data_IF_890393118722
#
_entry.id   IF_890393118722
#
_cell.length_a   1.000
_cell.length_b   1.000
_cell.length_c   1.000
_cell.angle_alpha   90.00
_cell.angle_beta   90.00
_cell.angle_gamma   90.00
#
_symmetry.space_group_name_H-M   'P 1'
#
loop_
_entity.id
_entity.type
_entity.pdbx_description
1 polymer ?
#
# COMPACT_ATOMS: atom_id res chain seq x y z
N UNK A 1 8.00 -44.80 -3.66
CA UNK A 1 8.83 -44.29 -2.78
C UNK A 1 9.45 -42.68 -1.77
N UNK A 2 10.16 -42.03 -2.81
CA UNK A 2 10.50 -40.67 -2.83
C UNK A 2 9.40 -40.06 -2.27
N UNK A 3 8.31 -39.70 -2.61
CA UNK A 3 7.09 -39.09 -1.97
C UNK A 3 6.72 -39.44 -0.75
N UNK A 4 6.71 -40.11 -0.11
CA UNK A 4 6.42 -40.79 1.16
C UNK A 4 7.55 -40.59 2.58
N UNK A 5 8.72 -40.37 1.92
CA UNK A 5 10.04 -40.00 2.61
C UNK A 5 9.70 -38.38 3.16
N UNK A 6 9.26 -37.42 2.21
CA UNK A 6 9.10 -35.68 2.51
C UNK A 6 8.03 -35.91 3.19
N UNK A 7 6.61 -36.69 3.05
CA UNK A 7 5.75 -36.79 4.10
C UNK A 7 5.84 -37.05 5.47
N UNK A 8 7.18 -37.75 5.53
CA UNK A 8 7.44 -38.11 7.22
C UNK A 8 8.40 -37.35 7.58
N UNK A 9 9.20 -36.48 6.64
CA UNK A 9 10.16 -35.55 7.12
C UNK A 9 9.13 -34.28 7.73
N UNK A 10 7.83 -33.87 7.39
CA UNK A 10 6.68 -33.02 8.07
C UNK A 10 6.80 -33.42 9.15
N UNK A 11 6.04 -34.48 8.99
CA UNK A 11 5.57 -35.36 10.54
C UNK A 11 6.46 -35.07 11.56
N UNK A 12 8.23 -35.17 11.23
CA UNK A 12 8.99 -35.60 12.29
C UNK A 12 9.02 -33.90 12.93
N UNK A 13 9.53 -32.92 11.45
CA UNK A 13 9.52 -31.51 12.30
C UNK A 13 8.32 -31.09 12.70
N UNK A 14 6.94 -31.41 12.43
CA UNK A 14 6.04 -30.99 13.38
C UNK A 14 5.98 -31.80 14.95
N UNK A 15 6.65 -32.71 15.12
CA UNK A 15 6.88 -33.89 16.48
C UNK A 15 8.07 -33.00 17.12
N UNK A 16 8.80 -32.43 16.52
CA UNK A 16 10.26 -31.72 17.19
C UNK A 16 9.94 -30.40 17.39
N UNK A 17 9.41 -29.55 16.64
CA UNK A 17 8.42 -28.20 16.93
C UNK A 17 7.95 -28.37 18.60
N UNK A 18 6.87 -29.24 18.47
CA UNK A 18 6.23 -29.31 19.91
C UNK A 18 6.70 -29.98 20.49
N UNK A 19 7.87 -30.74 20.62
CA UNK A 19 8.70 -31.11 22.12
C UNK A 19 9.76 -29.93 22.23
N UNK A 20 9.60 -28.95 21.31
CA UNK A 20 11.13 -27.98 22.57
C UNK A 20 9.85 -26.59 22.72
N UNK A 21 8.71 -26.91 22.30
CA UNK A 21 7.49 -25.73 22.92
C UNK A 21 7.72 -26.20 23.99
N UNK A 22 8.15 -27.52 24.48
CA UNK A 22 7.45 -28.33 26.04
C UNK A 22 8.58 -28.27 26.85
N UNK A 23 9.54 -27.54 26.75
CA UNK A 23 11.04 -27.33 27.62
C UNK A 23 11.10 -25.77 28.56
N UNK A 24 10.33 -25.01 27.87
CA UNK A 24 10.06 -23.77 28.34
C UNK A 24 8.92 -23.38 29.02
N UNK A 25 8.11 -24.16 29.88
CA UNK A 25 7.05 -23.78 30.61
C UNK A 25 6.18 -25.18 31.26
N UNK A 26 6.87 -25.59 32.40
CA UNK A 26 6.09 -26.26 33.59
C UNK A 26 5.39 -25.41 34.61
N UNK A 27 3.92 -26.20 34.42
CA UNK A 27 3.25 -26.71 34.73
C UNK A 27 1.71 -26.82 34.81
N UNK A 28 1.01 -27.69 34.17
CA UNK A 28 -0.28 -27.96 34.31
C UNK A 28 -1.63 -27.24 34.10
N UNK A 29 -1.37 -26.61 32.83
CA UNK A 29 -2.82 -26.67 32.05
C UNK A 29 -2.66 -27.05 30.12
N UNK A 30 -1.36 -27.88 29.70
CA UNK A 30 -1.26 -28.47 28.87
C UNK A 30 -1.69 -29.91 28.78
N UNK A 31 -1.44 -30.69 29.70
CA UNK A 31 -1.86 -32.05 29.44
C UNK A 31 -3.54 -32.92 29.12
N UNK A 32 -4.61 -31.70 28.78
CA UNK A 32 -5.89 -32.20 28.78
C UNK A 32 -5.65 -31.44 26.91
N UNK A 33 -5.10 -30.25 26.54
CA UNK A 33 -5.12 -29.82 25.46
C UNK A 33 -4.35 -30.58 24.45
N UNK A 34 -3.58 -31.33 24.82
CA UNK A 34 -2.80 -32.26 24.09
C UNK A 34 -3.44 -33.61 23.73
N UNK A 35 -3.84 -34.44 24.70
CA UNK A 35 -4.87 -35.36 24.09
C UNK A 35 -6.21 -34.84 23.14
N UNK A 36 -6.65 -33.89 23.19
CA UNK A 36 -7.92 -33.21 22.37
C UNK A 36 -7.26 -32.89 21.40
N UNK A 37 -6.26 -32.28 20.86
CA UNK A 37 -5.78 -32.00 19.72
C UNK A 37 -4.61 -32.98 18.90
N UNK A 38 -4.42 -34.16 19.54
CA UNK A 38 -4.02 -35.40 19.75
C UNK A 38 -4.72 -36.34 18.72
N UNK A 39 -6.35 -36.65 19.26
CA UNK A 39 -7.13 -37.00 18.65
C UNK A 39 -7.40 -36.49 17.38
N UNK A 40 -7.57 -34.84 17.21
CA UNK A 40 -8.03 -34.16 16.07
C UNK A 40 -7.36 -33.94 15.22
N UNK A 41 -5.88 -34.01 14.89
CA UNK A 41 -4.51 -34.71 13.98
C UNK A 41 -4.80 -36.18 13.67
N UNK A 42 -5.35 -36.84 14.56
CA UNK A 42 -4.96 -38.56 14.30
C UNK A 42 -6.31 -38.69 13.35
N UNK A 43 -7.36 -37.95 13.67
CA UNK A 43 -9.17 -38.46 12.55
C UNK A 43 -8.56 -37.52 11.01
N UNK A 44 -7.76 -36.19 11.69
CA UNK A 44 -7.67 -35.50 10.74
C UNK A 44 -6.78 -36.24 9.46
N UNK A 45 -6.03 -37.00 9.65
CA UNK A 45 -4.70 -37.72 9.09
C UNK A 45 -5.52 -39.16 8.48
N UNK A 46 -6.32 -39.80 9.31
CA UNK A 46 -7.36 -40.51 8.65
C UNK A 46 -8.23 -40.12 8.02
N UNK A 47 -9.10 -39.04 8.16
CA UNK A 47 -9.93 -38.58 6.96
C UNK A 47 -9.15 -38.08 5.79
N UNK A 48 -8.12 -37.77 5.73
CA UNK A 48 -7.74 -37.83 4.47
C UNK A 48 -6.69 -38.90 3.65
N UNK A 49 -6.43 -40.04 4.03
CA UNK A 49 -6.05 -41.22 4.06
C UNK A 49 -7.02 -42.05 3.41
N UNK A 50 -8.45 -42.21 3.84
CA UNK A 50 -9.30 -42.33 3.24
C UNK A 50 -10.39 -41.87 1.71
N UNK A 51 -10.03 -40.63 2.03
CA UNK A 51 -10.15 -39.66 1.06
C UNK A 51 -9.77 -39.77 -0.19
N UNK A 52 -8.35 -40.25 0.43
CA UNK A 52 -6.79 -40.58 -1.38
C UNK A 52 -7.03 -41.75 -1.57
N UNK A 53 -7.41 -42.48 -0.85
CA UNK A 53 -7.41 -43.91 -1.12
C UNK A 53 -9.19 -44.35 -1.80
N UNK A 54 -10.31 -43.67 -2.02
CA UNK A 54 -11.46 -43.57 -2.46
C UNK A 54 -11.33 -43.06 -3.78
N UNK A 55 -10.68 -42.25 -3.88
CA UNK A 55 -10.06 -41.43 -5.41
C UNK A 55 -9.35 -42.93 -6.42
N UNK A 56 -8.52 -43.62 -5.51
CA UNK A 56 -7.74 -44.24 -6.10
C UNK A 56 -8.76 -45.94 -6.17
N UNK A 57 -9.39 -46.00 -5.87
CA UNK A 57 -10.25 -47.26 -6.21
C UNK A 57 -11.65 -46.70 -7.12
N UNK A 58 -11.72 -45.73 -7.44
CA UNK A 58 -13.05 -44.95 -8.59
C UNK A 58 -12.49 -44.67 -9.19
N UNK A 59 -12.55 -45.11 -10.99
CA UNK A 59 -12.92 -44.78 -12.40
C UNK A 59 -14.18 -44.14 -12.37
N UNK A 60 -14.13 -42.93 -12.26
CA UNK A 60 -15.75 -42.17 -12.60
C UNK A 60 -15.46 -40.88 -11.53
N UNK A 61 -15.46 -40.22 -12.83
CA UNK A 61 -15.47 -38.12 -12.80
C UNK A 61 -15.04 -37.81 -12.17
N UNK A 62 -14.11 -36.70 -12.53
CA UNK A 62 -13.82 -35.47 -11.36
C UNK A 62 -14.48 -34.31 -10.49
N UNK A 63 -15.75 -34.70 -10.77
CA UNK A 63 -16.90 -34.03 -10.06
C UNK A 63 -17.01 -34.52 -8.66
N UNK A 64 -17.12 -35.43 -8.74
CA UNK A 64 -16.96 -36.88 -7.48
C UNK A 64 -15.82 -36.38 -6.44
N UNK A 65 -14.50 -35.82 -6.89
CA UNK A 65 -13.59 -35.56 -6.03
C UNK A 65 -13.84 -34.08 -5.62
N UNK A 66 -14.18 -33.10 -6.48
CA UNK A 66 -14.08 -31.88 -6.19
C UNK A 66 -15.31 -31.64 -5.07
N UNK A 67 -16.56 -32.73 -5.20
CA UNK A 67 -17.45 -32.68 -4.36
C UNK A 67 -16.98 -33.05 -2.68
N UNK A 68 -16.32 -33.66 -2.64
CA UNK A 68 -15.86 -35.28 -1.66
C UNK A 68 -14.44 -33.97 -0.96
N UNK A 69 -14.04 -33.27 -1.28
CA UNK A 69 -12.66 -32.01 -1.42
C UNK A 69 -13.53 -30.70 -0.10
N UNK A 70 -14.59 -30.39 -1.24
CA UNK A 70 -15.61 -29.35 -0.62
C UNK A 70 -16.09 -29.70 0.55
N UNK A 71 -16.78 -30.65 0.65
CA UNK A 71 -17.03 -31.62 1.76
C UNK A 71 -16.46 -31.69 3.16
N UNK A 72 -15.01 -32.04 2.89
CA UNK A 72 -14.09 -32.23 3.85
C UNK A 72 -13.70 -30.69 4.58
N UNK A 73 -13.25 -29.91 3.55
CA UNK A 73 -13.31 -28.07 3.86
C UNK A 73 -14.42 -27.56 4.10
N UNK A 74 -15.75 -28.27 4.33
CA UNK A 74 -16.97 -27.38 5.24
C UNK A 74 -17.01 -28.17 7.01
N UNK A 75 -16.30 -29.30 6.81
CA UNK A 75 -16.70 -30.76 7.82
C UNK A 75 -15.43 -29.76 8.82
N UNK A 76 -14.47 -29.43 8.28
CA UNK A 76 -13.11 -28.90 9.08
C UNK A 76 -13.24 -27.58 9.17
N UNK A 77 -14.22 -26.66 9.01
CA UNK A 77 -14.61 -25.46 8.98
C UNK A 77 -15.90 -25.13 10.19
N UNK A 78 -16.26 -26.28 10.19
CA UNK A 78 -17.13 -26.19 11.19
C UNK A 78 -16.77 -27.10 12.33
N UNK A 79 -15.93 -27.84 12.28
CA UNK A 79 -14.73 -28.05 13.67
C UNK A 79 -14.28 -26.96 14.36
N UNK A 80 -13.65 -26.69 13.40
CA UNK A 80 -12.79 -25.03 13.44
C UNK A 80 -14.00 -24.20 14.18
N UNK A 81 -14.63 -24.04 14.03
CA UNK A 81 -15.52 -23.06 14.57
C UNK A 81 -16.27 -23.48 15.81
N UNK A 82 -16.36 -24.70 16.27
CA UNK A 82 -16.69 -25.64 17.56
C UNK A 82 -16.14 -24.95 18.24
N UNK A 83 -14.38 -25.61 17.83
CA UNK A 83 -13.21 -25.41 18.60
C UNK A 83 -12.91 -24.13 19.02
N UNK A 84 -13.29 -23.32 18.48
CA UNK A 84 -12.91 -21.80 18.81
C UNK A 84 -14.34 -21.19 19.44
N UNK A 85 -15.29 -21.83 19.67
CA UNK A 85 -16.82 -21.47 20.48
C UNK A 85 -16.11 -22.31 21.76
N UNK A 86 -15.68 -22.94 21.86
CA UNK A 86 -15.31 -23.86 23.25
C UNK A 86 -13.90 -22.93 23.87
N UNK A 87 -13.11 -22.26 23.00
CA UNK A 87 -11.90 -21.94 23.55
C UNK A 87 -12.48 -20.46 24.32
N UNK A 88 -13.03 -19.84 23.03
CA UNK A 88 -14.19 -18.19 23.46
C UNK A 88 -15.04 -19.08 24.78
N UNK A 89 -15.21 -19.67 25.31
CA UNK A 89 -16.11 -19.94 26.55
C UNK A 89 -15.45 -20.34 27.60
N UNK A 90 -14.32 -21.18 27.60
CA UNK A 90 -13.39 -21.89 28.42
C UNK A 90 -12.10 -20.20 29.35
N UNK A 91 -11.62 -19.73 27.87
CA UNK A 91 -11.11 -18.81 28.18
C UNK A 91 -11.56 -17.41 28.75
N UNK A 92 -13.02 -17.18 28.62
CA UNK A 92 -13.66 -15.79 28.97
C UNK A 92 -14.07 -16.60 30.70
N UNK A 93 -14.06 -17.28 30.99
CA UNK A 93 -14.16 -17.92 32.42
C UNK A 93 -12.96 -17.40 33.36
N UNK A 94 -11.73 -17.68 32.80
CA UNK A 94 -10.24 -17.32 33.14
C UNK A 94 -9.43 -16.14 33.07
N UNK A 95 -10.73 -14.82 32.25
CA UNK A 95 -9.63 -14.21 31.32
C UNK A 95 -8.48 -13.93 30.57
N UNK A 96 -8.51 -15.16 30.34
CA UNK A 96 -6.95 -15.49 29.01
C UNK A 96 -7.91 -15.19 27.04
N UNK A 97 -8.11 -13.93 27.03
CA UNK A 97 -8.29 -13.26 26.33
C UNK A 97 -6.92 -13.47 25.00
N UNK A 98 -5.57 -13.16 25.11
CA UNK A 98 -4.76 -13.15 24.37
C UNK A 98 -5.01 -14.81 23.78
N UNK A 99 -5.07 -15.87 24.38
CA UNK A 99 -4.83 -16.79 24.14
C UNK A 99 -6.18 -17.62 23.41
N UNK A 100 -7.20 -16.79 23.28
CA UNK A 100 -8.66 -17.00 22.45
C UNK A 100 -7.89 -16.09 21.15
N UNK A 101 -7.62 -15.18 21.53
CA UNK A 101 -7.58 -13.93 19.94
C UNK A 101 -5.56 -14.97 19.34
N UNK A 102 -4.59 -15.54 19.90
CA UNK A 102 -3.98 -16.35 18.97
C UNK A 102 -4.32 -17.95 18.79
N UNK A 103 -5.36 -18.25 19.25
CA UNK A 103 -6.05 -19.68 18.73
C UNK A 103 -6.76 -19.10 17.57
N UNK A 104 -7.76 -18.34 17.39
CA UNK A 104 -8.33 -17.28 16.80
C UNK A 104 -7.95 -17.33 15.36
N UNK A 105 -6.39 -16.29 15.91
CA UNK A 105 -5.83 -16.28 14.55
C UNK A 105 -5.04 -17.56 13.57
N UNK A 106 -4.23 -17.87 14.47
CA UNK A 106 -3.86 -19.53 13.91
C UNK A 106 -5.02 -20.52 13.31
N UNK A 107 -5.92 -20.19 13.36
CA UNK A 107 -7.40 -21.17 12.63
C UNK A 107 -7.41 -20.47 11.76
N UNK A 108 -7.22 -19.58 11.23
CA UNK A 108 -7.93 -18.60 10.25
C UNK A 108 -6.38 -18.17 9.09
N UNK A 109 -5.65 -18.22 9.97
CA UNK A 109 -4.62 -18.49 8.92
C UNK A 109 -4.30 -19.66 8.22
N UNK A 110 -4.53 -21.09 8.52
CA UNK A 110 -4.61 -22.54 8.37
C UNK A 110 -5.74 -22.49 7.83
N UNK A 111 -6.67 -22.21 7.71
CA UNK A 111 -8.09 -22.18 7.14
C UNK A 111 -7.74 -21.16 5.68
N UNK A 112 -7.16 -20.36 5.89
CA UNK A 112 -6.79 -19.24 4.74
C UNK A 112 -5.55 -20.37 3.47
N UNK A 113 -4.89 -20.75 4.32
CA UNK A 113 -3.88 -21.90 3.84
C UNK A 113 -4.69 -23.32 3.30
N UNK A 114 -5.64 -23.84 3.64
CA UNK A 114 -6.54 -24.66 2.31
C UNK A 114 -7.40 -23.92 1.83
N UNK A 115 -7.91 -22.88 1.88
CA UNK A 115 -8.69 -22.46 0.88
C UNK A 115 -7.68 -21.83 -0.63
N UNK A 116 -6.46 -21.43 -0.25
CA UNK A 116 -5.59 -21.39 -1.65
C UNK A 116 -5.16 -22.65 -2.21
N UNK A 117 -4.80 -23.57 -1.11
CA UNK A 117 -4.10 -25.12 -1.58
C UNK A 117 -5.69 -25.55 -2.01
N UNK A 118 -7.02 -25.35 -2.44
CA UNK A 118 -8.27 -25.55 -3.08
C UNK A 118 -8.04 -24.55 -4.15
N UNK A 119 -7.82 -23.24 -4.47
CA UNK A 119 -7.88 -22.45 -5.49
C UNK A 119 -6.71 -23.29 -6.55
N UNK A 120 -5.93 -23.27 -5.93
CA UNK A 120 -4.68 -24.11 -6.56
C UNK A 120 -5.19 -25.07 -7.95
N UNK A 121 -6.03 -25.71 -7.07
CA UNK A 121 -6.62 -27.25 -7.90
C UNK A 121 -7.73 -27.26 -8.60
N UNK A 122 -8.74 -26.65 -7.79
CA UNK A 122 -10.08 -26.14 -8.39
C UNK A 122 -10.57 -25.36 -9.46
N UNK A 123 -9.92 -23.86 -9.40
CA UNK A 123 -9.87 -23.12 -10.16
C UNK A 123 -10.79 -22.28 -9.68
N UNK A 124 -11.07 -20.83 -10.44
CA UNK A 124 -11.35 -19.47 -9.61
C UNK A 124 -12.72 -19.30 -9.65
N UNK A 125 -13.54 -20.23 -10.14
CA UNK A 125 -15.27 -19.95 -10.26
C UNK A 125 -16.08 -20.25 -9.14
N UNK A 126 -15.28 -20.99 -8.08
CA UNK A 126 -15.90 -21.56 -7.20
C UNK A 126 -15.64 -21.03 -5.73
N UNK A 127 -14.34 -20.18 -5.77
CA UNK A 127 -13.69 -19.48 -5.12
C UNK A 127 -14.65 -18.30 -3.70
N UNK A 128 -15.31 -17.37 -5.12
CA UNK A 128 -16.52 -16.38 -4.23
C UNK A 128 -17.44 -16.97 -3.54
N UNK A 129 -18.17 -17.67 -3.79
CA UNK A 129 -19.18 -18.69 -3.32
C UNK A 129 -18.15 -18.97 -1.91
N UNK A 130 -17.62 -19.73 -1.58
CA UNK A 130 -17.10 -20.13 -0.28
C UNK A 130 -16.91 -19.34 0.30
N UNK A 131 -15.76 -18.57 0.31
CA UNK A 131 -15.90 -17.47 1.03
C UNK A 131 -17.06 -16.63 1.42
N UNK A 132 -17.53 -16.03 0.20
CA UNK A 132 -18.92 -15.41 1.46
C UNK A 132 -19.95 -16.22 1.99
N UNK A 133 -20.04 -17.52 1.59
CA UNK A 133 -21.05 -18.34 2.85
C UNK A 133 -20.07 -18.38 4.35
N UNK A 134 -19.02 -18.37 4.21
CA UNK A 134 -17.92 -18.57 5.33
C UNK A 134 -18.16 -17.04 6.28
N UNK A 135 -17.58 -15.84 5.40
CA UNK A 135 -18.19 -14.73 6.23
C UNK A 135 -19.41 -14.61 6.78
N UNK A 136 -20.48 -14.67 6.35
CA UNK A 136 -21.85 -14.97 6.71
C UNK A 136 -21.75 -16.39 8.69
N UNK A 137 -21.46 -17.33 7.85
CA UNK A 137 -21.31 -17.88 9.12
C UNK A 137 -20.53 -17.21 10.55
N UNK A 138 -19.11 -16.91 10.04
CA UNK A 138 -18.82 -15.78 11.00
C UNK A 138 -19.35 -14.72 11.50
N UNK A 139 -20.16 -14.12 10.45
CA UNK A 139 -20.87 -13.39 11.19
C UNK A 139 -21.72 -13.29 12.12
N UNK A 140 -22.62 -14.52 11.74
CA UNK A 140 -23.55 -15.62 12.39
C UNK A 140 -23.43 -15.71 13.92
N UNK A 141 -22.05 -16.30 13.53
CA UNK A 141 -21.30 -16.71 15.45
C UNK A 141 -20.71 -15.56 16.19
N UNK A 142 -20.15 -14.17 15.63
CA UNK A 142 -20.00 -13.35 16.43
C UNK A 142 -21.37 -12.47 16.74
N UNK A 143 -22.77 -12.11 15.71
CA UNK A 143 -23.50 -11.98 16.64
C UNK A 143 -24.39 -12.82 17.62
N UNK A 144 -24.47 -14.36 17.47
CA UNK A 144 -25.20 -15.04 18.76
C UNK A 144 -24.32 -15.57 19.64
N UNK A 145 -23.22 -15.52 19.65
CA UNK A 145 -22.47 -16.11 20.96
C UNK A 145 -22.21 -14.84 21.91
N UNK A 146 -21.50 -13.83 21.15
CA UNK A 146 -21.29 -12.43 21.77
C UNK A 146 -22.23 -11.62 22.01
N UNK A 147 -23.45 -11.63 21.80
CA UNK A 147 -24.30 -10.74 21.97
C UNK A 147 -24.22 -9.18 21.55
N UNK A 148 -23.31 -9.10 20.18
CA UNK A 148 -22.94 -7.96 19.76
C UNK A 148 -23.44 -7.49 18.88
N UNK A 149 -23.98 -6.84 18.63
CA UNK A 149 -24.49 -5.52 17.40
C UNK A 149 -23.44 -5.56 16.02
N UNK A 150 -23.95 -5.83 15.46
CA UNK A 150 -22.56 -5.39 14.16
C UNK A 150 -21.59 -3.99 14.25
N UNK A 151 -22.54 -3.16 14.77
CA UNK A 151 -21.45 -2.24 14.92
C UNK A 151 -20.66 -2.16 16.17
N UNK A 152 -21.31 -2.97 17.56
CA UNK A 152 -20.42 -3.26 18.47
C UNK A 152 -18.76 -4.40 18.14
N UNK A 153 -19.01 -4.85 17.34
CA UNK A 153 -18.06 -5.98 16.69
C UNK A 153 -16.69 -4.98 15.39
N UNK A 154 -17.83 -3.84 14.99
CA UNK A 154 -16.32 -2.87 14.35
C UNK A 154 -16.28 -2.37 14.98
N UNK A 155 -16.54 -1.48 15.94
CA UNK A 155 -16.06 -0.82 17.24
C UNK A 155 -15.01 -1.33 17.96
N UNK A 156 -15.21 -2.75 18.23
CA UNK A 156 -13.78 -3.56 19.25
C UNK A 156 -12.86 -4.30 17.88
N UNK A 157 -13.14 -4.14 16.99
CA UNK A 157 -11.73 -4.68 16.32
C UNK A 157 -11.06 -3.07 16.01
N UNK A 158 -11.86 -2.12 15.55
CA UNK A 158 -11.36 -0.53 15.54
C UNK A 158 -10.12 -0.42 16.92
N UNK A 159 -11.11 -0.98 17.99
CA UNK A 159 -10.27 -0.22 19.49
C UNK A 159 -8.98 -1.35 19.89
N UNK A 160 -8.59 -2.38 19.17
CA UNK A 160 -7.90 -3.25 18.99
C UNK A 160 -6.65 -3.05 18.31
N UNK A 161 -6.93 -2.71 17.04
CA UNK A 161 -6.60 -2.38 15.92
C UNK A 161 -5.59 -1.15 16.31
N UNK A 162 -6.12 -0.04 16.98
CA UNK A 162 -5.34 1.25 17.46
C UNK A 162 -5.10 0.77 18.72
N UNK A 163 -5.63 0.03 19.68
CA UNK A 163 -5.22 -0.21 20.86
C UNK A 163 -2.92 -1.34 20.53
N UNK A 164 -3.52 -2.00 19.66
CA UNK A 164 -1.96 -2.47 18.71
C UNK A 164 -1.32 -1.31 18.34
N UNK A 165 -1.63 -0.35 17.67
CA UNK A 165 -1.30 0.59 17.49
C UNK A 165 -0.21 1.83 18.31
N UNK A 166 -1.27 1.90 19.27
CA UNK A 166 -0.84 2.29 20.44
C UNK A 166 0.04 1.65 21.42
N UNK A 167 -0.13 0.12 21.61
CA UNK A 167 1.54 -0.63 21.88
C UNK A 167 2.66 -0.16 21.46
N UNK A 168 2.49 -0.47 19.73
CA UNK A 168 3.60 -0.03 19.16
C UNK A 168 4.17 1.47 19.03
N UNK A 169 3.26 2.15 19.34
CA UNK A 169 3.64 3.26 20.11
C UNK A 169 4.18 3.82 21.16
N UNK A 170 3.94 2.66 22.12
CA UNK A 170 4.36 2.93 23.76
C UNK A 170 5.45 2.37 23.76
N UNK A 171 6.14 1.27 22.71
CA UNK A 171 7.09 0.63 22.67
C UNK A 171 8.29 2.01 22.36
N UNK A 172 8.50 2.80 23.20
CA UNK A 172 9.60 3.51 23.40
C UNK A 172 10.85 3.66 22.71
N UNK A 173 10.81 4.05 21.53
CA UNK A 173 12.07 3.96 20.54
C UNK A 173 12.57 5.13 21.75
N UNK A 174 13.43 4.88 23.35
CA UNK A 174 14.28 5.52 23.82
C UNK A 174 15.79 5.74 23.11
N UNK A 175 15.96 6.80 22.24
CA UNK A 175 17.01 7.49 21.75
C UNK A 175 17.62 7.44 23.30
N UNK A 176 19.13 7.04 23.34
CA UNK A 176 19.76 7.41 24.64
C UNK A 176 20.36 8.98 24.58
N UNK A 177 19.86 9.10 26.28
CA UNK A 177 19.66 10.67 26.40
C UNK A 177 21.21 11.23 26.02
N UNK A 178 22.07 10.63 25.44
CA UNK A 178 23.51 11.52 24.65
C UNK A 178 23.36 11.35 23.08
N UNK A 179 21.84 11.22 22.48
CA UNK A 179 21.79 11.73 21.14
C UNK A 179 22.36 13.26 21.00
N UNK A 180 22.85 14.32 21.58
CA UNK A 180 23.64 15.18 21.04
C UNK A 180 25.01 15.18 20.85
N UNK A 181 25.21 15.52 19.55
CA UNK A 181 26.16 15.59 18.98
C UNK A 181 27.08 13.78 18.87
N UNK A 182 26.42 13.22 18.54
CA UNK A 182 27.18 11.89 18.27
C UNK A 182 26.57 11.79 17.19
N UNK A 183 28.29 12.47 15.88
CA UNK A 183 28.00 12.12 14.46
C UNK A 183 27.71 11.00 13.92
N UNK A 184 26.28 10.62 13.15
CA UNK A 184 25.89 9.27 13.01
C UNK A 184 27.09 8.86 12.10
N UNK A 185 27.16 7.68 12.41
CA UNK A 185 28.21 6.46 11.65
C UNK A 185 28.26 6.63 10.28
N UNK A 186 29.24 7.38 9.69
CA UNK A 186 29.60 7.28 8.34
C UNK A 186 29.76 6.19 7.51
N UNK A 187 28.24 5.61 7.14
CA UNK A 187 27.98 4.76 6.87
C UNK A 187 28.99 4.07 4.90
N UNK A 188 29.50 5.19 4.84
CA UNK A 188 30.14 4.74 3.66
C UNK A 188 29.54 5.25 2.56
N UNK A 189 28.58 6.54 2.27
CA UNK A 189 27.79 6.37 0.88
C UNK A 189 28.63 6.77 -0.14
N UNK A 190 28.89 5.68 -0.59
CA UNK A 190 29.91 5.36 -1.80
C UNK A 190 28.89 5.31 -2.74
N UNK A 191 27.72 4.81 -2.60
CA UNK A 191 26.75 4.77 -3.57
C UNK A 191 25.43 5.76 -3.44
N UNK A 192 24.41 6.13 -4.47
CA UNK A 192 23.30 6.82 -4.03
C UNK A 192 22.35 6.32 -4.16
N UNK A 193 21.20 6.24 -2.94
CA UNK A 193 20.12 6.17 -2.67
C UNK A 193 19.30 6.57 -2.17
N UNK A 194 18.52 6.50 -3.48
CA UNK A 194 17.46 7.27 -3.21
C UNK A 194 15.59 6.82 -3.31
N UNK A 195 15.00 7.64 -2.23
CA UNK A 195 13.72 7.54 -2.04
C UNK A 195 12.73 8.57 -2.30
N UNK A 196 11.80 8.11 -3.39
CA UNK A 196 10.41 8.47 -3.92
C UNK A 196 9.25 8.05 -2.74
N UNK A 197 9.01 9.26 -2.34
CA UNK A 197 7.42 9.44 -1.07
C UNK A 197 6.77 9.95 -2.44
N UNK A 198 5.72 8.97 -2.48
CA UNK A 198 4.77 9.59 -3.18
C UNK A 198 3.92 10.47 -2.51
N UNK A 199 2.99 10.76 -3.32
CA UNK A 199 1.85 11.89 -3.05
C UNK A 199 0.47 11.54 -2.00
N UNK A 200 0.67 10.24 -1.67
CA UNK A 200 -0.54 9.33 -1.12
C UNK A 200 -0.55 8.20 0.05
N UNK A 201 0.87 7.79 -0.06
CA UNK A 201 0.81 6.44 0.66
C UNK A 201 1.59 6.73 2.14
N UNK A 202 2.76 7.61 2.56
CA UNK A 202 3.18 7.95 3.58
C UNK A 202 2.27 9.01 4.17
N UNK A 203 1.59 9.55 3.36
CA UNK A 203 1.07 10.61 3.26
C UNK A 203 -0.77 10.26 5.07
N UNK A 204 -0.82 9.49 5.00
CA UNK A 204 -1.87 9.10 6.03
C UNK A 204 -1.64 8.64 7.47
N UNK A 205 -0.51 8.05 7.86
CA UNK A 205 0.23 8.30 8.96
C UNK A 205 0.86 9.67 9.55
N UNK A 206 1.56 10.42 8.66
CA UNK A 206 2.22 11.81 8.89
C UNK A 206 0.53 12.51 9.31
N UNK A 207 -0.55 12.22 8.40
CA UNK A 207 -2.10 13.11 8.85
C UNK A 207 -2.32 12.70 10.23
N UNK A 208 -2.42 11.63 10.95
CA UNK A 208 -2.51 11.42 11.91
C UNK A 208 -1.82 11.60 13.16
N UNK A 209 -0.69 11.89 12.84
CA UNK A 209 0.37 12.26 13.74
C UNK A 209 0.14 13.88 13.71
N UNK A 210 -0.07 14.69 12.68
CA UNK A 210 -0.27 16.09 12.86
C UNK A 210 -1.71 16.53 13.42
N UNK A 211 -2.63 15.60 13.35
CA UNK A 211 -4.08 15.73 13.54
C UNK A 211 -3.86 15.55 15.05
N UNK A 212 -3.40 15.05 15.72
CA UNK A 212 -3.13 14.99 17.49
C UNK A 212 -2.42 16.51 17.89
N UNK A 213 -1.66 17.26 16.82
CA UNK A 213 -1.45 18.45 17.41
C UNK A 213 -2.29 19.26 17.42
N UNK A 214 -2.51 20.39 18.66
CA UNK A 214 -3.16 21.61 18.96
C UNK A 214 -2.65 22.60 18.33
N UNK A 215 -0.55 22.34 18.03
CA UNK A 215 -0.24 23.65 17.13
C UNK A 215 0.70 22.96 16.46
N UNK A 216 1.06 23.00 15.54
CA UNK A 216 1.88 22.56 14.68
C UNK A 216 3.34 23.24 14.41
N UNK A 217 4.13 22.88 14.89
CA UNK A 217 5.84 22.84 15.03
C UNK A 217 6.69 22.39 13.78
N UNK A 218 7.60 23.18 13.58
CA UNK A 218 8.79 22.74 12.30
C UNK A 218 9.23 21.45 12.92
N UNK A 219 9.38 21.09 13.82
CA UNK A 219 9.57 19.84 14.37
C UNK A 219 8.59 18.59 13.92
N UNK A 220 7.72 18.81 14.21
CA UNK A 220 6.45 18.27 13.45
C UNK A 220 6.10 17.97 11.92
N UNK A 221 6.64 19.18 11.48
CA UNK A 221 6.44 19.34 9.69
C UNK A 221 7.82 18.08 9.55
N UNK A 222 8.87 18.03 10.42
CA UNK A 222 10.27 17.48 9.80
C UNK A 222 9.86 16.14 9.77
N UNK A 223 8.75 15.50 11.07
CA UNK A 223 8.61 13.87 11.21
C UNK A 223 8.18 13.20 9.89
N UNK A 224 7.89 13.93 8.76
CA UNK A 224 7.92 13.47 7.46
C UNK A 224 9.13 12.76 7.00
N UNK A 225 10.17 13.15 7.17
CA UNK A 225 11.49 13.04 6.85
C UNK A 225 12.50 12.07 7.76
N UNK A 226 12.16 12.49 9.25
CA UNK A 226 12.82 11.77 10.53
C UNK A 226 12.78 10.59 9.72
N UNK A 227 12.56 9.53 9.81
CA UNK A 227 12.41 8.12 9.50
C UNK A 227 14.00 7.87 8.64
N UNK A 228 14.16 8.79 7.91
CA UNK A 228 15.64 8.40 7.15
C UNK A 228 16.57 8.92 7.37
N UNK A 229 16.47 9.75 8.72
CA UNK A 229 17.82 10.45 9.78
C UNK A 229 19.06 9.28 9.66
N UNK A 230 20.30 9.28 9.16
CA UNK A 230 21.55 8.44 9.82
C UNK A 230 21.28 7.04 8.95
N UNK A 231 20.61 6.94 7.91
CA UNK A 231 20.19 5.89 7.21
C UNK A 231 21.30 5.79 5.55
N UNK A 232 21.22 5.30 5.02
CA UNK A 232 21.69 4.85 4.00
C UNK A 232 21.33 5.78 3.19
N UNK A 233 20.18 5.75 3.34
CA UNK A 233 19.54 7.21 2.01
C UNK A 233 20.07 8.15 1.92
N UNK A 234 20.42 9.08 0.71
CA UNK A 234 21.37 10.11 0.44
C UNK A 234 20.31 10.82 -0.29
N UNK A 235 19.12 10.91 -1.00
CA UNK A 235 18.09 11.45 -1.61
C UNK A 235 16.57 11.15 -1.45
N UNK A 236 15.69 12.15 -1.10
CA UNK A 236 14.34 11.71 -0.96
C UNK A 236 13.84 12.70 -1.77
N UNK A 237 12.72 11.91 -2.88
CA UNK A 237 12.09 12.88 -3.85
C UNK A 237 10.66 12.89 -3.42
N UNK A 238 10.14 13.91 -3.12
CA UNK A 238 9.09 14.56 -2.67
C UNK A 238 7.96 14.24 -4.16
N UNK A 239 7.14 13.37 -3.91
CA UNK A 239 5.96 13.66 -5.07
C UNK A 239 4.93 14.57 -4.54
N UNK A 240 5.14 15.32 -5.60
CA UNK A 240 4.20 17.38 -5.58
C UNK A 240 2.91 16.95 -6.57
N UNK A 241 2.75 16.29 -7.33
CA UNK A 241 1.84 16.09 -8.27
C UNK A 241 1.41 14.33 -8.74
N UNK A 242 -0.02 14.13 -8.93
CA UNK A 242 -0.49 13.14 -9.54
C UNK A 242 -1.46 13.89 -10.98
N UNK A 243 -2.52 13.73 -11.52
CA UNK A 243 -3.46 14.62 -12.00
C UNK A 243 -3.42 15.88 -11.16
N UNK A 244 -3.23 16.19 -10.03
CA UNK A 244 -3.48 17.39 -9.46
C UNK A 244 -1.91 17.71 -8.49
N UNK A 245 -2.22 18.75 -8.50
CA UNK A 245 -1.14 19.25 -7.83
C UNK A 245 -0.84 18.86 -5.57
N UNK A 246 -0.19 18.63 -5.19
CA UNK A 246 -0.13 18.43 -3.85
C UNK A 246 0.23 20.12 -3.22
N UNK A 247 0.92 20.97 -4.12
CA UNK A 247 0.63 22.22 -3.38
C UNK A 247 0.16 23.22 -4.68
N UNK A 248 0.37 24.61 -3.82
CA UNK A 248 -1.17 25.71 -4.50
C UNK A 248 -0.23 25.42 -6.15
N UNK A 249 -1.07 25.77 -6.61
CA UNK A 249 -0.71 25.44 -8.46
C UNK A 249 -1.84 26.46 -9.59
N UNK A 250 -1.31 27.72 -10.50
CA UNK A 250 -2.15 28.10 -11.37
C UNK A 250 -2.68 27.40 -12.51
N UNK A 251 -1.46 25.76 -12.83
CA UNK A 251 -1.63 25.09 -13.81
C UNK A 251 -2.08 23.96 -13.87
N UNK A 252 -2.43 23.20 -12.84
CA UNK A 252 -3.14 22.21 -12.48
C UNK A 252 -3.77 22.53 -11.25
N UNK A 253 -5.34 22.12 -11.12
CA UNK A 253 -6.05 21.73 -9.71
C UNK A 253 -4.81 21.13 -8.57
N UNK A 254 -5.14 21.77 -7.34
CA UNK A 254 -4.69 21.87 -6.02
C UNK A 254 -5.31 21.35 -5.29
N UNK A 255 -4.76 19.93 -5.11
CA UNK A 255 -6.14 18.83 -4.15
C UNK A 255 -6.52 19.78 -2.75
N UNK A 256 -5.93 20.59 -2.58
CA UNK A 256 -6.44 21.61 -1.14
C UNK A 256 -8.05 22.10 -0.89
N UNK A 257 -7.85 22.17 -2.93
CA UNK A 257 -9.31 23.09 -2.79
C UNK A 257 -10.18 22.20 -3.25
N UNK A 258 -10.34 21.16 -3.89
CA UNK A 258 -10.97 19.96 -3.93
C UNK A 258 -11.81 20.04 -2.91
N UNK A 259 -11.73 19.70 -1.37
CA UNK A 259 -12.19 19.50 -0.38
C UNK A 259 -13.28 20.50 -0.05
N UNK A 260 -13.52 21.77 -0.70
CA UNK A 260 -14.47 22.71 -0.71
C UNK A 260 -15.38 22.43 -2.32
N UNK A 261 -15.36 21.52 -2.66
CA UNK A 261 -15.88 21.11 -4.15
C UNK A 261 -17.31 20.47 -3.86
N UNK A 262 -18.41 20.56 -4.50
CA UNK A 262 -19.63 20.19 -4.71
C UNK A 262 -20.29 19.69 -5.86
N UNK A 263 -19.39 19.68 -6.85
CA UNK A 263 -19.88 19.65 -7.98
C UNK A 263 -18.32 19.19 -8.69
N UNK A 264 -18.60 18.04 -10.03
CA UNK A 264 -17.01 17.96 -10.36
C UNK A 264 -17.91 17.34 -11.75
N UNK A 265 -17.16 18.10 -13.09
CA UNK A 265 -18.15 17.73 -14.25
C UNK A 265 -19.88 17.37 -14.04
N UNK A 266 -20.07 18.49 -13.91
CA UNK A 266 -21.86 18.34 -13.58
C UNK A 266 -22.42 17.23 -12.83
N UNK A 267 -21.05 16.83 -11.92
CA UNK A 267 -21.41 15.44 -10.66
C UNK A 267 -21.94 15.89 -9.72
N UNK A 268 -22.67 15.83 -8.38
CA UNK A 268 -22.15 15.90 -7.31
C UNK A 268 -21.43 15.24 -6.60
N UNK A 269 -20.27 16.25 -5.42
CA UNK A 269 -19.21 15.10 -4.87
C UNK A 269 -19.35 16.26 -3.63
N UNK A 270 -18.66 15.21 -2.68
CA UNK A 270 -18.00 15.35 -1.34
C UNK A 270 -17.09 14.95 -0.98
N UNK A 271 -15.82 15.71 -0.77
CA UNK A 271 -14.76 15.82 -0.63
C UNK A 271 -13.89 16.08 0.88
N UNK A 272 -14.67 16.48 1.32
CA UNK A 272 -14.93 17.15 2.93
C UNK A 272 -13.95 15.96 3.69
N UNK A 273 -14.87 15.01 3.63
CA UNK A 273 -14.26 13.25 4.38
C UNK A 273 -13.06 13.15 4.05
N UNK A 274 -12.73 13.61 3.48
CA UNK A 274 -11.19 13.35 2.42
C UNK A 274 -10.42 14.25 3.43
N UNK A 275 -9.67 14.71 4.76
CA UNK A 275 -9.02 15.41 5.14
C UNK A 275 -7.71 15.32 4.70
N UNK A 276 -7.29 16.47 3.85
CA UNK A 276 -6.43 16.06 3.28
C UNK A 276 -5.71 17.03 3.90
N UNK A 277 -4.37 16.55 4.84
CA UNK A 277 -3.40 17.75 6.04
C UNK A 277 -3.08 19.38 4.73
N UNK A 278 -2.99 18.97 3.54
CA UNK A 278 -2.77 20.29 3.03
C UNK A 278 -3.60 21.62 3.30
N UNK A 279 -4.75 20.99 3.39
CA UNK A 279 -6.41 22.25 3.77
C UNK A 279 -5.79 22.46 4.80
N UNK A 280 -5.99 22.11 6.18
CA UNK A 280 -5.69 22.09 7.25
C UNK A 280 -4.19 22.98 7.66
N UNK A 281 -3.00 22.72 6.85
CA UNK A 281 -1.94 23.00 6.83
C UNK A 281 -1.93 24.57 6.15
N UNK A 282 -3.14 24.84 4.91
CA UNK A 282 -3.46 26.08 4.35
C UNK A 282 -3.97 27.01 5.32
N UNK A 283 -5.11 26.47 5.83
CA UNK A 283 -5.46 27.16 6.76
C UNK A 283 -5.34 27.72 7.77
N UNK A 284 -4.37 27.23 8.51
CA UNK A 284 -2.82 27.36 9.36
C UNK A 284 -1.72 28.36 8.66
N UNK A 285 -2.11 28.56 6.63
CA UNK A 285 -0.86 29.24 6.67
C UNK A 285 0.47 28.87 6.79
N UNK A 286 0.41 27.31 6.64
CA UNK A 286 1.51 26.73 6.31
C UNK A 286 2.15 25.83 4.91
N UNK A 287 3.03 25.68 4.46
CA UNK A 287 3.16 24.75 3.59
C UNK A 287 4.81 24.29 4.22
N UNK A 288 4.40 23.09 4.18
CA UNK A 288 5.40 21.64 4.84
C UNK A 288 6.54 21.99 3.54
N UNK A 289 6.51 21.93 2.41
CA UNK A 289 7.91 21.39 1.86
C UNK A 289 9.03 22.38 1.48
N UNK A 290 8.75 23.27 1.86
CA UNK A 290 10.04 24.35 2.64
C UNK A 290 10.96 24.02 4.01
N UNK A 291 9.74 23.14 4.80
CA UNK A 291 10.57 22.64 5.86
C UNK A 291 10.71 21.15 5.88
N UNK A 292 10.51 20.41 4.70
CA UNK A 292 10.64 19.60 4.54
C UNK A 292 12.09 19.09 3.96
N UNK A 293 12.54 20.24 2.35
CA UNK A 293 13.49 20.72 2.05
C UNK A 293 14.52 21.04 3.31
N UNK A 294 14.29 21.84 3.88
CA UNK A 294 15.65 22.27 5.33
C UNK A 294 15.90 21.41 5.94
N UNK A 295 14.75 20.41 6.63
CA UNK A 295 14.98 19.25 7.60
C UNK A 295 15.95 18.36 6.63
N UNK A 296 15.70 17.81 5.67
CA UNK A 296 16.34 17.15 4.74
C UNK A 296 17.99 17.70 4.55
N UNK A 297 18.24 19.33 4.27
CA UNK A 297 19.43 19.31 4.35
C UNK A 297 20.40 19.38 5.35
N UNK A 298 19.19 19.54 6.44
CA UNK A 298 20.36 19.66 8.16
C UNK A 298 20.51 18.81 8.41
N UNK A 299 20.41 17.28 8.04
CA UNK A 299 20.82 16.09 8.13
C UNK A 299 21.09 15.07 6.51
N UNK A 300 21.82 16.17 5.82
CA UNK A 300 22.67 15.70 5.10
C UNK A 300 21.85 14.66 3.65
N UNK A 301 20.61 15.42 3.73
CA UNK A 301 19.91 14.36 2.80
C UNK A 301 19.76 15.56 1.59
N UNK A 302 19.99 15.18 0.33
CA UNK A 302 19.36 15.83 -0.59
C UNK A 302 17.49 15.90 -1.04
N UNK A 303 17.28 16.92 -1.07
CA UNK A 303 15.98 16.95 -1.16
C UNK A 303 15.35 17.35 -2.75
N UNK A 304 14.98 16.37 -2.99
CA UNK A 304 13.83 16.41 -4.61
C UNK A 304 12.73 16.69 -4.50
N UNK A 305 12.58 17.11 -5.84
CA UNK A 305 10.90 17.04 -6.40
C UNK A 305 10.77 16.02 -7.07
N UNK A 306 9.79 15.31 -7.49
CA UNK A 306 9.26 14.32 -8.54
C UNK A 306 7.99 14.79 -9.05
N UNK A 307 8.06 14.76 -10.32
CA UNK A 307 6.84 15.31 -11.41
C UNK A 307 6.44 13.93 -11.97
N UNK A 308 5.44 13.83 -11.39
CA UNK A 308 4.30 12.58 -12.07
C UNK A 308 4.10 12.93 -13.49
N UNK A 309 4.47 12.54 -14.83
CA UNK A 309 4.41 13.39 -16.09
C UNK A 309 3.16 13.38 -16.50
N UNK A 310 2.23 12.24 -15.83
CA UNK A 310 1.28 11.37 -17.51
C UNK A 310 -0.16 10.60 -16.62
N UNK A 311 0.03 10.80 -14.79
CA UNK A 311 -0.50 9.82 -14.58
C UNK A 311 -1.62 9.65 -14.78
N UNK A 312 -2.48 8.29 -14.67
CA UNK A 312 -3.64 8.24 -15.54
C UNK A 312 -4.99 7.66 -14.18
N UNK A 313 -4.37 7.92 -13.24
CA UNK A 313 -5.24 6.85 -12.23
C UNK A 313 -6.90 7.31 -12.00
N UNK A 314 -7.61 6.54 -11.62
CA UNK A 314 -8.95 6.73 -11.73
C UNK A 314 -9.96 7.03 -13.10
N UNK A 315 -9.21 7.01 -14.18
CA UNK A 315 -9.88 7.71 -14.92
C UNK A 315 -10.90 7.30 -15.71
N UNK A 316 -11.53 5.79 -15.54
CA UNK A 316 -13.12 5.33 -15.58
C UNK A 316 -13.65 6.04 -14.75
N UNK A 317 -13.76 6.31 -13.45
CA UNK A 317 -14.78 7.21 -12.21
C UNK A 317 -14.75 8.43 -12.85
N UNK A 318 -16.60 8.53 -12.52
CA UNK A 318 -17.10 9.46 -12.96
C UNK A 318 -16.70 10.85 -11.92
N UNK A 319 -16.28 10.61 -11.18
CA UNK A 319 -15.26 11.79 -10.54
C UNK A 319 -14.31 10.99 -9.32
N UNK A 320 -13.43 11.74 -9.08
CA UNK A 320 -12.48 11.57 -8.23
C UNK A 320 -11.63 12.63 -7.71
N UNK A 321 -10.84 12.25 -6.18
CA UNK A 321 -10.41 13.00 -5.87
C UNK A 321 -9.04 13.62 -6.29
N UNK A 322 -8.30 12.74 -6.77
CA UNK A 322 -7.16 12.47 -7.59
C UNK A 322 -6.73 13.60 -8.94
N UNK A 323 -8.31 13.66 -9.46
CA UNK A 323 -7.85 14.43 -10.96
C UNK A 323 -8.06 16.19 -10.78
N UNK A 324 -7.00 16.26 -11.65
CA UNK A 324 -7.80 17.66 -11.61
C UNK A 324 -8.64 18.61 -12.92
N UNK A 325 -8.64 19.32 -13.15
CA UNK A 325 -9.96 19.95 -13.81
C UNK A 325 -9.03 19.83 -15.50
N UNK A 326 -7.64 20.07 -15.36
CA UNK A 326 -7.11 19.68 -16.52
C UNK A 326 -7.29 18.10 -17.28
N UNK A 327 -7.67 17.53 -16.41
CA UNK A 327 -7.96 16.05 -17.13
C UNK A 327 -9.50 16.40 -17.97
N UNK A 328 -10.37 17.03 -17.03
CA UNK A 328 -11.79 17.27 -18.06
C UNK A 328 -11.35 17.93 -19.08
N UNK A 329 -10.60 19.00 -19.51
CA UNK A 329 -10.60 20.01 -20.47
C UNK A 329 -9.58 19.11 -21.47
N UNK A 330 -8.59 18.28 -21.23
CA UNK A 330 -8.21 17.28 -22.21
C UNK A 330 -9.24 16.37 -22.68
N UNK A 331 -9.99 15.71 -21.83
CA UNK A 331 -10.61 14.86 -22.58
C UNK A 331 -11.79 15.14 -23.46
N UNK A 332 -11.97 16.85 -23.33
CA UNK A 332 -13.40 17.25 -24.03
C UNK A 332 -12.44 18.25 -25.11
N UNK A 333 -11.54 18.00 -25.28
CA UNK A 333 -10.74 18.61 -26.68
C UNK A 333 -9.89 17.15 -27.23
N UNK A 334 -9.72 16.12 -27.12
CA UNK A 334 -9.15 15.38 -27.45
C UNK A 334 -7.98 15.13 -27.54
N UNK A 335 -6.98 15.34 -26.60
CA UNK A 335 -6.25 15.73 -26.33
C UNK A 335 -4.98 14.80 -25.47
N UNK A 336 -5.48 13.33 -25.24
CA UNK A 336 -5.57 12.35 -24.65
C UNK A 336 -4.96 11.00 -25.46
N UNK A 337 -4.56 10.18 -25.53
CA UNK A 337 -4.02 9.12 -26.35
C UNK A 337 -4.84 7.95 -27.10
N UNK A 338 -5.76 8.04 -26.22
CA UNK A 338 -6.92 7.06 -26.81
C UNK A 338 -7.08 5.88 -26.66
N UNK A 339 -8.26 5.23 -27.11
CA UNK A 339 -8.97 4.35 -26.62
C UNK A 339 -8.25 2.89 -26.71
N UNK A 340 -7.27 2.70 -27.90
CA UNK A 340 -5.86 1.78 -27.81
C UNK A 340 -5.07 1.28 -26.93
N UNK A 341 -4.79 2.38 -25.84
CA UNK A 341 -3.78 2.00 -24.78
C UNK A 341 -4.54 1.40 -23.31
N UNK A 342 -5.95 0.80 -23.82
CA UNK A 342 -6.15 0.23 -22.88
C UNK A 342 -6.55 1.20 -21.20
N UNK A 343 -5.77 0.97 -20.00
CA UNK A 343 -5.76 1.86 -18.88
C UNK A 343 -5.03 2.70 -19.26
N UNK A 344 -4.26 3.10 -20.27
CA UNK A 344 -3.53 4.30 -20.18
C UNK A 344 -4.20 4.91 -21.29
N UNK A 345 -5.19 5.06 -21.71
CA UNK A 345 -6.34 5.79 -22.65
C UNK A 345 -6.44 7.16 -22.56
N UNK A 346 -6.15 7.91 -21.21
CA UNK A 346 -6.59 9.12 -20.40
C UNK A 346 -4.96 9.66 -20.43
N UNK A 347 -4.29 8.73 -20.46
CA UNK A 347 -3.20 9.84 -20.72
C UNK A 347 -2.98 11.02 -21.61
N UNK A 348 -2.25 11.96 -21.49
CA UNK A 348 -2.42 12.78 -21.94
C UNK A 348 -1.49 13.09 -22.70
N UNK A 349 -1.58 13.68 -24.33
CA UNK A 349 -0.86 13.58 -25.44
C UNK A 349 0.00 14.68 -25.35
N UNK A 350 1.36 14.24 -25.38
CA UNK A 350 2.37 15.23 -25.43
C UNK A 350 2.50 15.59 -27.34
N UNK A 351 2.23 15.20 -27.62
CA UNK A 351 2.07 15.99 -29.27
C UNK A 351 1.28 17.21 -29.34
N UNK A 352 0.05 17.27 -28.26
CA UNK A 352 -0.72 18.58 -28.22
C UNK A 352 0.45 19.61 -27.43
N UNK A 353 0.71 20.97 -27.68
CA UNK A 353 1.55 21.83 -27.05
C UNK A 353 0.86 22.22 -26.11
N UNK A 354 -0.75 22.38 -25.44
CA UNK A 354 -0.86 22.84 -24.50
C UNK A 354 -0.86 22.18 -23.34
N UNK A 355 -0.79 20.46 -23.43
CA UNK A 355 -0.47 19.87 -22.30
C UNK A 355 1.04 20.22 -21.51
N UNK A 356 2.13 20.28 -23.03
CA UNK A 356 3.53 20.31 -23.01
C UNK A 356 3.27 21.62 -22.09
N UNK A 357 2.84 22.97 -22.34
CA UNK A 357 2.91 24.07 -21.87
C UNK A 357 2.38 24.50 -20.39
N UNK A 358 1.60 23.15 -20.03
CA UNK A 358 1.09 23.65 -18.67
C UNK A 358 1.80 22.33 -17.87
N UNK A 359 2.38 21.73 -18.25
CA UNK A 359 3.35 20.40 -17.69
C UNK A 359 4.28 21.45 -17.31
N UNK A 360 5.17 22.61 -18.37
CA UNK A 360 6.31 23.00 -17.97
C UNK A 360 6.47 24.30 -17.54
N UNK A 361 5.36 24.88 -17.61
CA UNK A 361 4.57 25.94 -16.70
C UNK A 361 4.38 25.59 -15.02
N UNK A 362 3.87 24.23 -14.44
CA UNK A 362 4.10 23.39 -13.39
C UNK A 362 5.44 23.43 -13.15
N UNK A 363 6.54 22.63 -13.60
CA UNK A 363 7.74 22.54 -13.22
C UNK A 363 8.32 23.95 -12.99
N UNK A 364 8.06 24.87 -13.99
CA UNK A 364 8.54 26.23 -13.47
C UNK A 364 8.27 26.89 -12.14
N UNK A 365 7.35 27.16 -12.13
CA UNK A 365 6.11 27.50 -11.18
C UNK A 365 6.81 26.59 -9.59
N UNK A 366 6.92 25.37 -9.81
CA UNK A 366 7.20 24.79 -8.28
C UNK A 366 8.72 24.67 -7.55
N UNK A 367 9.49 24.61 -9.02
CA UNK A 367 10.81 24.87 -8.51
C UNK A 367 11.82 26.39 -8.37
N UNK A 368 10.92 27.08 -8.84
CA UNK A 368 11.01 28.52 -8.18
C UNK A 368 10.47 29.03 -7.35
N UNK A 369 9.56 28.17 -6.91
CA UNK A 369 9.20 28.20 -5.56
C UNK A 369 10.25 27.54 -4.39
N UNK A 370 10.55 26.45 -4.38
CA UNK A 370 10.88 25.65 -3.49
C UNK A 370 11.96 25.24 -4.08
N UNK A 371 13.51 25.82 -2.76
CA UNK A 371 14.63 25.82 -3.12
C UNK A 371 15.16 24.39 -3.25
N UNK A 372 15.21 23.62 -4.17
CA UNK A 372 15.50 21.90 -4.17
C UNK A 372 16.66 21.50 -4.21
N UNK A 373 18.06 20.21 -3.88
CA UNK A 373 18.69 20.10 -4.59
C UNK A 373 18.18 19.69 -6.10
N UNK A 374 17.30 19.17 -6.53
CA UNK A 374 16.83 18.37 -7.64
C UNK A 374 15.40 18.51 -8.30
N UNK A 375 15.53 18.14 -9.20
CA UNK A 375 13.91 17.50 -9.96
C UNK A 375 14.08 15.99 -10.84
N UNK A 376 13.34 15.01 -10.50
CA UNK A 376 12.45 14.29 -11.22
C UNK A 376 11.64 14.09 -11.92
N UNK A 377 11.65 13.81 -13.33
CA UNK A 377 10.72 13.81 -14.27
C UNK A 377 10.73 11.76 -14.05
N UNK A 378 9.20 12.12 -13.53
CA UNK A 378 8.44 10.32 -13.63
C UNK A 378 7.99 10.02 -14.69
N UNK A 379 8.54 10.06 -15.69
CA UNK A 379 8.06 9.70 -17.05
C UNK A 379 7.26 8.03 -16.76
N UNK A 380 7.60 7.27 -15.21
CA UNK A 380 6.62 5.84 -15.50
C UNK A 380 5.69 5.71 -14.80
N UNK A 381 4.93 7.05 -14.72
CA UNK A 381 3.99 8.07 -14.26
C UNK A 381 2.78 9.06 -14.76
N UNK A 382 2.18 8.06 -16.17
CA UNK A 382 2.46 6.71 -16.81
C UNK A 382 3.28 6.74 -18.19
N UNK A 383 3.24 6.08 -18.69
CA UNK A 383 4.58 5.21 -19.51
C UNK A 383 4.30 5.68 -21.29
N UNK A 384 3.58 5.82 -21.05
CA UNK A 384 2.87 6.39 -22.76
C UNK A 384 2.46 8.21 -22.75
N UNK A 385 3.40 8.75 -23.31
CA UNK A 385 2.98 10.12 -23.42
C UNK A 385 2.63 10.43 -24.78
N UNK A 386 2.63 9.94 -26.02
CA UNK A 386 2.23 9.79 -26.96
C UNK A 386 1.38 8.92 -27.82
N UNK A 387 0.52 9.02 -28.67
CA UNK A 387 -0.03 7.92 -29.74
C UNK A 387 0.80 7.48 -30.63
N UNK A 388 1.87 6.62 -30.17
CA UNK A 388 2.85 6.00 -30.99
C UNK A 388 2.61 4.85 -31.90
N UNK A 389 1.17 4.54 -31.91
CA UNK A 389 0.77 3.61 -32.88
C UNK A 389 0.18 4.00 -34.26
N UNK A 390 0.01 5.74 -34.10
CA UNK A 390 -0.34 6.49 -35.25
C UNK A 390 0.61 7.48 -35.67
N UNK A 391 1.47 8.04 -34.66
CA UNK A 391 2.45 9.06 -34.99
C UNK A 391 3.41 8.53 -35.48
N UNK A 392 4.21 9.22 -36.06
CA UNK A 392 5.46 9.48 -36.54
C UNK A 392 6.60 9.56 -35.53
N UNK A 393 7.64 7.97 -35.74
CA UNK A 393 8.96 8.17 -33.95
C UNK A 393 9.24 8.95 -34.03
N UNK A 394 10.16 9.73 -35.10
CA UNK A 394 11.42 11.34 -35.31
C UNK A 394 10.46 12.34 -34.72
N UNK A 395 9.28 12.39 -35.11
CA UNK A 395 8.48 13.56 -34.36
C UNK A 395 8.77 13.67 -33.15
N UNK A 396 7.75 12.13 -33.26
CA UNK A 396 7.89 12.03 -31.47
C UNK A 396 9.24 12.13 -30.28
N UNK A 397 10.21 11.43 -30.39
CA UNK A 397 11.87 11.99 -30.44
C UNK A 397 11.94 13.46 -30.34
N UNK A 398 11.39 13.97 -31.43
CA UNK A 398 11.85 15.43 -31.67
C UNK A 398 10.87 16.37 -31.12
N UNK A 399 9.78 16.02 -30.42
CA UNK A 399 9.09 16.78 -29.31
C UNK A 399 9.54 16.63 -27.82
N UNK A 400 9.60 15.31 -27.68
CA UNK A 400 10.59 14.86 -25.96
C UNK A 400 11.73 15.60 -26.24
N UNK A 401 13.07 15.77 -27.08
CA UNK A 401 14.22 16.22 -26.70
C UNK A 401 13.84 18.09 -27.05
N UNK A 402 13.18 17.95 -27.48
CA UNK A 402 12.63 19.80 -27.39
C UNK A 402 12.04 19.97 -26.06
N UNK A 403 11.14 19.32 -25.32
CA UNK A 403 10.53 19.41 -23.89
C UNK A 403 11.69 19.15 -22.91
N UNK A 404 12.45 18.48 -23.25
CA UNK A 404 13.94 18.06 -21.95
C UNK A 404 14.58 19.32 -22.59
N UNK A 405 14.67 20.12 -23.45
CA UNK A 405 15.63 21.05 -23.33
C UNK A 405 14.88 22.31 -23.06
N UNK A 406 13.75 22.34 -22.89
CA UNK A 406 12.52 23.38 -22.26
C UNK A 406 12.69 23.16 -20.42
N UNK A 407 12.75 21.91 -20.14
CA UNK A 407 12.76 22.26 -18.64
C UNK A 407 14.11 22.44 -18.40
N UNK A 408 15.20 21.93 -19.07
CA UNK A 408 16.97 22.15 -18.45
C UNK A 408 16.55 23.88 -18.31
N UNK A 409 16.21 24.39 -19.27
CA UNK A 409 16.35 25.88 -19.97
C UNK A 409 15.36 26.71 -18.53
N UNK A 410 13.65 25.97 -18.08
CA UNK A 410 13.89 26.16 -16.89
C UNK A 410 14.30 25.91 -15.10
N UNK A 411 15.22 24.83 -15.34
CA UNK A 411 16.11 24.69 -14.67
C UNK A 411 17.10 25.91 -14.30
N UNK A 412 17.21 26.20 -15.52
CA UNK A 412 18.73 27.30 -15.61
C UNK A 412 18.20 28.63 -15.02
N UNK A 413 16.77 28.98 -14.82
CA UNK A 413 16.32 29.88 -14.46
C UNK A 413 16.05 29.89 -12.64
N UNK A 414 15.96 28.74 -12.58
CA UNK A 414 15.97 28.33 -10.46
C UNK A 414 17.02 28.14 -10.00
N UNK A 415 18.36 28.02 -10.94
CA UNK A 415 19.85 27.92 -10.76
C UNK A 415 20.18 29.50 -10.33
N UNK A 416 19.67 30.48 -11.30
CA UNK A 416 19.94 31.75 -11.07
C UNK A 416 19.40 32.91 -9.67
N UNK A 417 17.83 32.03 -9.54
CA UNK A 417 16.98 32.39 -8.12
C UNK A 417 17.88 32.16 -7.36
N UNK A 418 18.10 30.20 -7.08
CA UNK A 418 18.81 29.88 -5.86
C UNK A 418 19.86 30.15 -5.83
N UNK A 419 20.73 30.39 -6.32
CA UNK A 419 22.02 30.62 -6.75
C UNK A 419 22.90 29.20 -6.32
N UNK A 420 22.20 28.28 -6.74
CA UNK A 420 23.37 26.73 -6.87
C UNK A 420 22.64 26.05 -7.73
N UNK A 421 23.41 25.12 -8.26
CA UNK A 421 23.00 23.64 -9.47
C UNK A 421 21.81 23.14 -8.94
N UNK A 422 20.99 22.95 -9.97
CA UNK A 422 19.52 21.90 -9.17
C UNK A 422 19.62 21.05 -10.24
N UNK A 423 19.94 19.80 -9.77
CA UNK A 423 19.85 18.53 -10.83
C UNK A 423 18.65 18.27 -11.29
N UNK A 424 18.82 17.37 -12.47
CA UNK A 424 18.06 16.76 -13.24
C UNK A 424 17.84 15.48 -13.01
N UNK A 425 16.53 14.93 -12.96
CA UNK A 425 16.97 13.21 -13.24
C UNK A 425 15.65 12.52 -13.63
N UNK A 426 15.76 11.20 -14.61
CA UNK A 426 14.36 11.17 -15.55
C UNK A 426 14.28 9.03 -15.33
N UNK A 427 12.92 9.17 -14.30
CA UNK A 427 12.81 7.96 -14.61
C UNK A 427 12.14 7.26 -15.90
N UNK A 428 13.14 6.33 -16.37
CA UNK A 428 12.85 6.06 -17.43
C UNK A 428 12.52 4.05 -17.55
N UNK A 429 12.12 3.74 -18.60
CA UNK A 429 11.99 2.18 -18.64
C UNK A 429 13.29 1.46 -18.31
N UNK A 430 13.00 0.54 -18.25
CA UNK A 430 14.23 -1.04 -17.60
C UNK A 430 15.20 -0.82 -18.69
N UNK A 431 14.54 -0.89 -19.55
CA UNK A 431 15.86 -0.96 -21.28
C UNK A 431 15.64 0.16 -22.20
N UNK A 432 16.62 0.13 -23.13
CA UNK A 432 16.23 1.50 -24.40
C UNK A 432 15.69 0.48 -25.41
N UNK A 433 15.04 -0.25 -25.30
CA UNK A 433 14.25 -0.70 -26.10
C UNK A 433 12.35 -0.25 -26.01
N UNK A 434 12.36 -0.58 -24.58
CA UNK A 434 10.90 -0.24 -23.63
C UNK A 434 11.15 1.44 -24.23
N UNK A 435 12.17 1.82 -24.01
CA UNK A 435 12.00 3.42 -24.10
C UNK A 435 11.75 3.83 -25.45
N UNK A 436 11.83 3.31 -26.97
CA UNK A 436 11.33 3.24 -28.32
C UNK A 436 9.75 3.32 -28.50
N UNK A 437 9.15 3.13 -27.58
CA UNK A 437 7.56 2.61 -27.20
C UNK A 437 6.98 3.55 -26.16
N UNK A 438 7.80 4.73 -25.75
CA UNK A 438 7.48 5.70 -25.04
C UNK A 438 7.11 6.78 -25.22
#
# INVERSE_FOLDING_TARGET
MEKSKKVWLIAFIALAVGTITSVFYPRAFITWNVIAYGFCAVGFVAAAYLFSWAVFCSKGSKKAAIKAVVGAAVYAGAFFGLSTFINVVICKEKDQWITVAVISFLNVALYLTCLLLVRKNVGNKFFPRVFIGCVLIFAVIAVSVLGMTPESVIAKFNSYYFAVKEARAREEFVLPENASARTAPDYGRDEKLFINIDETSQVPDYMAYLNEKETITEEDLAYYVKPYYGTQVTDILFGICGQSSMTKSEYITWRGDKVKWTEEDGKPVDYSSIPYWMYRLQEEGIDPVPYWIKACRDNGINPWLTFRMNDCHDSDKETSFLRGELFYIARKNGWMIGEEYGYYHTCFDYSVPQIREIMLGYIREQILRYDTYGIELDWQREMYCFDYLHEDNDKIVGIMNGFMRDVNAVVREAEERWGHDIKITARLMRDIDQCKVF
#
